data_IF_813607799022
#
_entry.id   IF_813607799022
#
_cell.length_a   1.000
_cell.length_b   1.000
_cell.length_c   1.000
_cell.angle_alpha   90.00
_cell.angle_beta   90.00
_cell.angle_gamma   90.00
#
_symmetry.space_group_name_H-M   'P 1'
#
loop_
_entity.id
_entity.type
_entity.pdbx_description
1 polymer ?
#
# COMPACT_ATOMS: atom_id res chain seq x y z
N UNK A 1 34.48 -7.93 -28.88
CA UNK A 1 34.21 -8.07 -27.54
C UNK A 1 33.03 -7.64 -26.99
N UNK A 2 31.86 -8.52 -26.79
CA UNK A 2 30.68 -8.24 -26.64
C UNK A 2 30.33 -7.31 -25.14
N UNK A 3 29.94 -5.56 -25.37
CA UNK A 3 29.47 -5.40 -24.26
C UNK A 3 27.96 -5.45 -23.96
N UNK A 4 28.05 -5.94 -22.55
CA UNK A 4 26.79 -5.92 -22.36
C UNK A 4 26.05 -5.09 -21.50
N UNK A 5 24.73 -4.81 -21.98
CA UNK A 5 23.66 -3.56 -21.47
C UNK A 5 23.51 -4.05 -20.08
N UNK A 6 23.75 -2.76 -19.41
CA UNK A 6 23.67 -2.67 -18.11
C UNK A 6 22.38 -2.78 -18.00
N UNK A 7 21.25 -3.56 -17.10
CA UNK A 7 20.18 -2.92 -16.40
C UNK A 7 20.18 -2.26 -15.16
N UNK A 8 20.14 -0.96 -15.98
CA UNK A 8 19.36 0.22 -14.52
C UNK A 8 18.30 -0.62 -13.80
N UNK A 9 18.81 -0.95 -13.05
CA UNK A 9 17.53 -1.14 -11.66
C UNK A 9 16.85 0.02 -11.39
N UNK A 10 15.64 0.59 -11.61
CA UNK A 10 14.89 1.87 -11.34
C UNK A 10 15.02 1.63 -10.22
N UNK A 11 15.51 3.25 -9.87
CA UNK A 11 15.22 3.79 -8.00
C UNK A 11 13.87 3.64 -8.22
N UNK A 12 13.37 2.99 -7.31
CA UNK A 12 11.83 3.92 -6.54
C UNK A 12 12.58 5.04 -6.14
N UNK A 13 12.56 6.15 -6.65
CA UNK A 13 12.14 7.19 -5.71
C UNK A 13 11.24 7.46 -4.96
N UNK A 14 11.11 8.03 -4.07
CA UNK A 14 10.10 8.25 -3.12
C UNK A 14 8.88 9.43 -3.68
N UNK A 15 7.94 8.71 -3.98
CA UNK A 15 6.86 9.28 -5.27
C UNK A 15 6.48 10.84 -3.93
N UNK A 16 6.93 11.72 -4.22
CA UNK A 16 6.33 13.24 -3.57
C UNK A 16 4.76 13.46 -2.97
N UNK A 17 5.21 13.54 -1.69
CA UNK A 17 3.78 13.44 -0.80
C UNK A 17 2.50 14.20 -1.24
N UNK A 18 2.49 15.14 -2.57
CA UNK A 18 1.81 15.63 -3.28
C UNK A 18 0.81 14.91 -3.74
N UNK A 19 1.35 13.73 -4.45
CA UNK A 19 0.62 12.39 -5.40
C UNK A 19 -0.13 11.53 -4.63
N UNK A 20 0.41 11.34 -3.38
CA UNK A 20 -0.18 10.77 -2.19
C UNK A 20 -1.56 11.00 -2.06
N UNK A 21 -1.64 11.98 -1.45
CA UNK A 21 -2.78 12.87 -1.04
C UNK A 21 -3.61 13.22 -2.07
N UNK A 22 -3.53 13.72 -3.21
CA UNK A 22 -4.69 13.33 -4.28
C UNK A 22 -5.16 11.92 -4.50
N UNK A 23 -4.10 10.76 -4.64
CA UNK A 23 -4.39 9.32 -4.79
C UNK A 23 -5.63 8.84 -3.63
N UNK A 24 -5.59 8.57 -2.17
CA UNK A 24 -6.23 9.28 -1.30
C UNK A 24 -7.21 9.41 -1.53
N UNK A 25 -7.71 10.92 -1.78
CA UNK A 25 -8.50 11.76 -1.62
C UNK A 25 -9.50 10.75 -3.21
N UNK A 26 -8.69 10.42 -4.52
CA UNK A 26 -10.28 10.01 -5.22
C UNK A 26 -10.26 8.64 -4.54
N UNK A 27 -9.76 7.85 -3.89
CA UNK A 27 -9.94 6.43 -3.30
C UNK A 27 -11.33 6.87 -1.81
N UNK A 28 -11.03 8.15 -1.62
CA UNK A 28 -12.27 8.35 -0.86
C UNK A 28 -13.38 8.61 -1.15
N UNK A 29 -13.15 9.53 -2.34
CA UNK A 29 -14.63 9.69 -3.52
C UNK A 29 -14.95 8.46 -4.19
N UNK A 30 -13.79 7.73 -4.59
CA UNK A 30 -15.05 6.25 -5.18
C UNK A 30 -15.56 5.87 -4.07
N UNK A 31 -15.15 5.62 -3.12
CA UNK A 31 -15.98 4.64 -1.59
C UNK A 31 -17.33 5.74 -1.59
N UNK A 32 -17.52 7.16 -1.68
CA UNK A 32 -18.76 7.62 -1.21
C UNK A 32 -19.52 7.64 -2.91
N UNK A 33 -18.72 7.27 -3.98
CA UNK A 33 -19.76 7.15 -5.04
C UNK A 33 -20.32 5.96 -4.99
N UNK A 34 -19.50 4.52 -4.42
CA UNK A 34 -20.06 3.29 -4.29
C UNK A 34 -21.04 2.71 -3.66
N UNK A 35 -20.80 3.56 -2.46
CA UNK A 35 -21.84 3.47 -0.92
C UNK A 35 -22.65 4.41 -1.21
N UNK A 36 -23.36 5.17 -1.94
CA UNK A 36 -24.25 6.08 -1.85
C UNK A 36 -23.81 7.39 -0.62
N UNK A 37 -23.04 7.04 -0.17
CA UNK A 37 -23.17 8.20 1.27
C UNK A 37 -21.78 9.02 1.18
N UNK A 38 -21.64 10.31 1.86
CA UNK A 38 -21.04 11.39 1.96
C UNK A 38 -20.06 10.87 3.20
N UNK A 39 -19.00 10.65 3.26
CA UNK A 39 -18.28 10.75 4.84
C UNK A 39 -18.12 11.97 5.09
N UNK A 40 -18.07 12.15 6.01
CA UNK A 40 -18.49 13.71 6.86
C UNK A 40 -16.23 13.88 6.66
N UNK A 41 -16.21 15.22 7.20
CA UNK A 41 -14.99 15.63 7.17
C UNK A 41 -14.34 15.02 8.23
N UNK A 42 -14.75 14.80 9.18
CA UNK A 42 -13.77 14.15 10.29
C UNK A 42 -13.36 12.95 10.13
N UNK A 43 -14.19 11.99 9.63
CA UNK A 43 -14.00 10.71 8.84
C UNK A 43 -13.12 10.60 7.82
N UNK A 44 -12.99 11.43 6.68
CA UNK A 44 -12.20 11.77 6.11
C UNK A 44 -10.92 12.03 5.87
N UNK A 45 -10.59 13.06 6.81
CA UNK A 45 -8.92 13.70 7.56
C UNK A 45 -9.01 12.06 8.75
N UNK A 46 -9.53 11.26 8.96
CA UNK A 46 -8.64 10.14 9.86
C UNK A 46 -8.65 9.04 8.70
N UNK A 47 -9.24 8.81 7.89
CA UNK A 47 -9.39 7.92 6.84
C UNK A 47 -8.47 8.38 6.11
N UNK A 48 -7.42 9.57 5.50
CA UNK A 48 -6.51 9.71 4.95
C UNK A 48 -5.67 9.77 5.67
N UNK A 49 -5.56 9.60 7.35
CA UNK A 49 -4.12 9.55 8.17
C UNK A 49 -3.79 8.50 8.13
N UNK A 50 -4.74 7.28 8.76
CA UNK A 50 -5.25 6.00 8.45
C UNK A 50 -4.15 5.30 7.50
N UNK A 51 -4.74 5.56 6.02
CA UNK A 51 -4.32 5.19 5.01
C UNK A 51 -2.82 5.94 4.59
N UNK A 52 -2.63 7.13 5.29
CA UNK A 52 -0.96 7.54 4.55
C UNK A 52 0.02 7.07 5.23
N UNK A 53 -0.29 6.28 6.56
CA UNK A 53 0.65 5.32 7.29
C UNK A 53 0.61 3.97 7.42
N UNK A 54 -0.45 3.51 7.05
CA UNK A 54 -0.37 2.31 6.17
C UNK A 54 0.47 2.01 4.90
N UNK A 55 0.42 2.62 4.10
CA UNK A 55 0.86 2.64 2.67
C UNK A 55 2.61 2.18 3.17
N UNK A 56 3.39 2.96 3.63
CA UNK A 56 4.66 3.14 4.13
C UNK A 56 5.12 1.65 4.63
N UNK A 57 4.15 0.94 5.73
CA UNK A 57 4.38 -0.60 6.27
C UNK A 57 3.87 -1.68 5.31
N UNK A 58 3.21 -1.16 4.36
CA UNK A 58 3.08 -2.03 3.45
C UNK A 58 4.00 -2.48 2.63
N UNK A 59 4.69 -1.19 2.16
CA UNK A 59 5.84 -1.12 1.37
C UNK A 59 7.21 -1.73 2.11
N UNK A 60 7.41 -1.98 2.75
CA UNK A 60 8.50 -2.36 4.08
C UNK A 60 7.90 -4.03 3.74
N UNK A 61 6.73 -4.35 3.87
CA UNK A 61 6.34 -5.72 3.84
C UNK A 61 6.50 -6.18 2.59
N UNK A 62 5.76 -5.68 1.33
CA UNK A 62 5.70 -6.03 0.08
C UNK A 62 7.46 -5.80 -0.98
N UNK A 63 7.95 -4.80 -0.36
CA UNK A 63 9.71 -4.84 -0.97
C UNK A 63 10.83 -6.15 -0.88
N UNK A 64 10.86 -6.60 0.34
CA UNK A 64 11.25 -7.99 0.66
C UNK A 64 10.81 -9.10 -0.45
N UNK A 65 9.47 -9.33 -1.09
CA UNK A 65 8.79 -10.16 -1.39
C UNK A 65 9.07 -9.98 -2.68
N UNK A 66 8.84 -8.38 -3.80
CA UNK A 66 9.70 -8.66 -5.01
C UNK A 66 10.73 -8.76 -5.27
N UNK A 67 11.59 -8.55 -4.45
CA UNK A 67 13.17 -9.12 -4.16
C UNK A 67 13.95 -10.57 -4.30
N UNK A 68 12.96 -10.86 -3.81
CA UNK A 68 12.76 -12.51 -3.61
C UNK A 68 12.20 -13.00 -4.77
N UNK A 69 11.15 -12.68 -5.02
CA UNK A 69 10.66 -12.97 -6.90
C UNK A 69 11.41 -12.63 -8.23
N UNK A 70 12.31 -11.77 -7.78
CA UNK A 70 13.64 -10.95 -8.63
C UNK A 70 14.92 -11.67 -9.17
N UNK A 71 15.08 -12.17 -7.73
CA UNK A 71 16.21 -13.39 -7.70
C UNK A 71 15.97 -14.65 -7.68
N UNK A 72 14.99 -15.26 -7.54
CA UNK A 72 14.59 -16.27 -6.96
C UNK A 72 13.59 -16.77 -8.34
N UNK A 73 13.77 -18.08 -8.85
CA UNK A 73 13.09 -18.52 -10.42
C UNK A 73 11.70 -19.00 -9.66
N UNK A 74 11.54 -19.12 -8.31
CA UNK A 74 10.36 -19.94 -7.70
C UNK A 74 10.25 -19.38 -6.20
N UNK A 75 8.33 -18.56 -6.35
CA UNK A 75 8.04 -18.44 -5.04
C UNK A 75 7.82 -19.25 -3.61
N UNK A 76 7.88 -19.47 -2.55
CA UNK A 76 7.92 -19.81 -1.79
C UNK A 76 6.31 -20.48 -1.44
N UNK A 77 6.27 -21.71 -0.98
CA UNK A 77 5.07 -22.53 -1.37
C UNK A 77 4.04 -21.96 -0.61
N UNK A 78 4.19 -21.48 0.59
CA UNK A 78 3.33 -20.94 2.15
C UNK A 78 3.15 -19.43 1.76
N UNK A 79 3.94 -18.51 0.78
CA UNK A 79 4.09 -17.64 0.58
C UNK A 79 2.97 -16.39 0.48
N UNK A 80 1.83 -17.17 -0.11
CA UNK A 80 0.28 -16.24 0.03
C UNK A 80 -0.02 -15.87 1.33
N UNK A 81 -0.06 -17.32 2.33
CA UNK A 81 -1.02 -17.34 3.59
C UNK A 81 -0.09 -16.66 4.31
N UNK A 82 0.92 -16.28 4.32
CA UNK A 82 2.21 -15.66 4.80
C UNK A 82 2.05 -13.85 4.45
N UNK A 83 1.97 -13.58 3.30
CA UNK A 83 1.52 -11.83 2.75
C UNK A 83 0.22 -11.58 3.58
N UNK A 84 -0.54 -13.02 3.55
CA UNK A 84 -2.40 -12.52 3.65
C UNK A 84 -1.97 -12.16 5.46
N UNK A 85 -1.19 -13.13 6.13
CA UNK A 85 -1.33 -12.65 7.51
C UNK A 85 -0.69 -10.97 7.94
N UNK A 86 0.56 -11.25 7.26
CA UNK A 86 1.50 -10.00 7.48
C UNK A 86 0.27 -8.83 7.16
N UNK A 87 -0.17 -8.94 5.89
CA UNK A 87 -0.94 -7.86 5.36
C UNK A 87 -2.44 -7.54 6.46
N UNK A 88 -3.26 -8.54 6.97
CA UNK A 88 -4.03 -8.52 8.10
C UNK A 88 -3.66 -8.02 9.54
N UNK A 89 -2.57 -8.22 9.67
CA UNK A 89 -1.64 -7.74 11.07
C UNK A 89 -1.44 -6.22 10.65
N UNK A 90 -0.76 -5.16 9.44
CA UNK A 90 -1.14 -4.21 9.27
C UNK A 90 -2.32 -3.07 9.55
N UNK A 91 -2.59 -4.00 8.77
CA UNK A 91 -4.30 -3.06 8.14
C UNK A 91 -5.07 -3.45 8.87
N UNK A 92 -5.35 -4.35 9.82
CA UNK A 92 -6.45 -4.40 10.59
C UNK A 92 -6.41 -3.17 11.74
N UNK A 93 -5.11 -3.08 12.63
CA UNK A 93 -5.05 -1.82 13.67
C UNK A 93 -5.89 -0.90 12.61
N UNK A 94 -5.42 -0.15 11.75
CA UNK A 94 -5.91 1.22 10.82
C UNK A 94 -6.90 1.08 10.51
N UNK A 95 -7.84 -0.39 10.32
CA UNK A 95 -9.17 -0.21 10.21
C UNK A 95 -10.17 -0.25 11.02
N UNK A 96 -9.97 -0.89 12.66
CA UNK A 96 -9.90 -0.50 13.62
C UNK A 96 -10.47 0.45 14.26
N UNK A 97 -9.29 1.31 13.89
CA UNK A 97 -9.63 2.64 14.33
C UNK A 97 -10.13 4.12 13.63
N UNK A 98 -10.60 3.43 12.02
CA UNK A 98 -11.60 3.97 10.87
C UNK A 98 -13.23 3.70 11.56
N UNK A 99 -13.33 2.22 11.93
CA UNK A 99 -14.46 1.68 12.35
C UNK A 99 -15.07 2.19 13.98
N UNK A 100 -14.31 2.80 14.88
CA UNK A 100 -13.99 3.28 15.90
C UNK A 100 -14.53 4.99 16.33
N UNK A 101 -14.08 5.42 15.06
CA UNK A 101 -14.34 6.86 15.08
C UNK A 101 -15.66 6.89 14.25
N UNK A 102 -16.28 6.18 13.52
CA UNK A 102 -17.97 6.50 13.19
C UNK A 102 -18.83 5.74 14.37
#
# INVERSE_FOLDING_TARGET
MYSKPSHTLNKIEPQSNQFLDQDIENIIKCIESEYGDVIDSSMRNLMKSEIQKAIPELNQMLLPLINIASQEKKLPENLQEDLTKKFMKIMLPHIQKIISAS
#
